data_IF_907598936344
#
_entry.id   IF_907598936344
#
_cell.length_a   1.000
_cell.length_b   1.000
_cell.length_c   1.000
_cell.angle_alpha   90.00
_cell.angle_beta   90.00
_cell.angle_gamma   90.00
#
_symmetry.space_group_name_H-M   'P 1'
#
loop_
_entity.id
_entity.type
_entity.pdbx_description
1 polymer ?
#
# COMPACT_ATOMS: atom_id res chain seq x y z
N UNK A 1 -18.23 -15.40 -16.59
CA UNK A 1 -17.98 -14.18 -15.53
C UNK A 1 -17.08 -13.61 -15.94
N UNK A 2 -16.77 -11.97 -16.62
CA UNK A 2 -15.45 -11.24 -16.75
C UNK A 2 -15.14 -10.94 -16.06
N UNK A 3 -14.35 -11.63 -14.83
CA UNK A 3 -13.43 -11.01 -13.78
C UNK A 3 -12.22 -10.51 -14.46
N UNK A 4 -12.45 -9.12 -14.27
CA UNK A 4 -11.59 -8.07 -14.23
C UNK A 4 -10.40 -8.34 -13.30
N UNK A 5 -9.33 -8.75 -13.39
CA UNK A 5 -8.19 -9.34 -12.53
C UNK A 5 -7.89 -7.32 -12.18
N UNK A 6 -8.07 -7.12 -10.82
CA UNK A 6 -7.82 -5.48 -10.71
C UNK A 6 -6.36 -5.54 -10.69
N UNK A 7 -5.85 -4.58 -11.33
CA UNK A 7 -3.94 -4.90 -11.12
C UNK A 7 -3.54 -2.82 -10.82
N UNK A 8 -2.55 -3.34 -10.84
CA UNK A 8 -2.03 -2.01 -9.77
C UNK A 8 -0.09 -1.96 -9.98
N UNK A 9 0.11 -0.84 -10.02
CA UNK A 9 1.85 -1.18 -10.18
C UNK A 9 2.56 -0.84 -8.89
N UNK A 10 3.30 -1.66 -8.77
CA UNK A 10 3.89 -2.13 -7.30
C UNK A 10 5.30 -1.24 -7.41
N UNK A 11 5.79 -0.30 -6.61
CA UNK A 11 6.78 0.59 -6.50
C UNK A 11 7.15 0.03 -5.15
N UNK A 12 8.89 -0.04 -4.95
CA UNK A 12 9.34 0.09 -3.70
C UNK A 12 8.77 1.55 -2.81
N UNK A 13 8.22 1.42 -1.45
CA UNK A 13 8.14 3.06 -1.14
C UNK A 13 8.92 3.66 -1.01
N UNK A 14 8.18 5.06 -1.53
CA UNK A 14 9.09 6.15 -1.40
C UNK A 14 9.06 7.52 -0.56
N UNK A 15 9.04 8.19 -0.51
CA UNK A 15 8.87 9.67 0.33
C UNK A 15 8.22 10.10 0.38
N UNK A 16 6.98 10.27 -0.58
CA UNK A 16 5.35 10.66 -0.74
C UNK A 16 4.93 9.91 -2.34
N UNK A 17 3.17 10.39 -2.42
CA UNK A 17 2.64 9.71 -3.01
C UNK A 17 3.45 10.44 -4.68
N UNK A 18 3.29 11.77 -4.67
CA UNK A 18 3.80 12.02 -6.37
C UNK A 18 4.88 11.28 -6.63
N UNK A 19 6.04 11.48 -5.89
CA UNK A 19 7.12 10.40 -6.24
C UNK A 19 6.81 8.72 -6.65
N UNK A 20 5.88 8.43 -5.85
CA UNK A 20 5.06 6.72 -6.27
C UNK A 20 4.67 6.81 -7.09
N UNK A 21 3.70 7.71 -7.97
CA UNK A 21 2.93 7.67 -9.05
C UNK A 21 4.23 8.00 -9.77
N UNK A 22 4.59 8.59 -10.00
CA UNK A 22 5.84 9.11 -10.66
C UNK A 22 6.52 7.66 -11.50
N UNK A 23 7.21 7.01 -10.25
CA UNK A 23 8.28 6.02 -10.41
C UNK A 23 7.31 4.40 -10.48
N UNK A 24 6.42 4.57 -10.35
CA UNK A 24 5.62 3.33 -10.64
C UNK A 24 4.76 3.29 -11.79
N UNK A 25 4.51 4.51 -12.56
CA UNK A 25 4.19 4.57 -13.98
C UNK A 25 5.03 4.13 -15.17
N UNK A 26 6.16 3.80 -15.19
CA UNK A 26 6.86 2.65 -16.01
C UNK A 26 6.96 1.35 -15.47
N UNK A 27 6.25 0.93 -14.24
CA UNK A 27 6.62 -0.06 -14.31
C UNK A 27 5.14 -1.11 -14.90
N UNK A 28 5.18 -2.49 -14.75
CA UNK A 28 4.61 -3.79 -14.94
C UNK A 28 3.23 -3.36 -13.81
N UNK A 29 1.75 -3.35 -14.13
CA UNK A 29 0.53 -4.37 -13.23
C UNK A 29 0.18 -5.03 -12.92
N UNK A 30 0.50 -5.40 -11.77
CA UNK A 30 0.19 -6.54 -11.22
C UNK A 30 -1.05 -7.02 -10.75
N UNK A 31 -2.08 -8.15 -10.45
CA UNK A 31 -2.65 -8.78 -10.21
C UNK A 31 -2.74 -8.13 -8.72
N UNK A 32 -3.49 -8.00 -8.13
CA UNK A 32 -4.09 -7.77 -6.47
C UNK A 32 -5.27 -8.41 -5.63
N UNK A 33 -4.65 -8.77 -5.06
CA UNK A 33 -6.62 -9.06 -3.44
C UNK A 33 -6.29 -8.12 -2.95
N UNK A 34 -6.98 -7.36 -2.10
CA UNK A 34 -7.53 -6.37 -1.07
C UNK A 34 -7.41 -7.23 0.04
N UNK A 35 -6.35 -7.84 1.15
CA UNK A 35 -6.31 -8.04 2.24
C UNK A 35 -7.73 -7.42 3.43
N UNK A 36 -7.11 -6.25 3.79
CA UNK A 36 -7.96 -5.53 4.81
C UNK A 36 -7.81 -4.15 4.51
N UNK A 37 -8.71 -3.29 4.91
CA UNK A 37 -9.37 -2.06 4.29
C UNK A 37 -8.65 -0.80 5.94
N UNK A 38 -7.49 -0.24 6.01
CA UNK A 38 -6.82 0.80 6.87
C UNK A 38 -7.60 1.95 6.65
N UNK A 39 -8.55 2.60 7.35
CA UNK A 39 -9.01 3.76 7.65
C UNK A 39 -8.39 4.48 8.10
N UNK A 40 -7.98 6.23 7.91
CA UNK A 40 -7.30 7.30 8.57
C UNK A 40 -8.61 8.09 8.63
N UNK A 41 -8.31 8.76 9.40
CA UNK A 41 -8.62 10.52 9.60
C UNK A 41 -8.55 10.94 7.99
N UNK A 42 -9.27 11.73 8.02
CA UNK A 42 -8.88 12.82 6.28
C UNK A 42 -7.59 13.39 6.85
N UNK A 43 -7.28 14.37 8.24
CA UNK A 43 -6.05 14.79 8.08
C UNK A 43 -5.08 14.06 8.32
N UNK A 44 -4.83 12.32 8.52
CA UNK A 44 -3.78 11.63 8.48
C UNK A 44 -3.51 11.01 7.25
N UNK A 45 -4.40 10.67 6.45
CA UNK A 45 -4.22 9.90 5.20
C UNK A 45 -4.11 11.46 4.36
N UNK A 46 -3.79 12.43 4.71
CA UNK A 46 -3.03 13.58 3.88
C UNK A 46 -1.72 13.56 4.06
N UNK A 47 -1.62 13.54 5.76
CA UNK A 47 -0.55 13.63 6.32
C UNK A 47 0.68 12.16 5.50
N UNK A 48 -0.01 10.95 5.79
CA UNK A 48 0.30 9.61 5.01
C UNK A 48 0.53 10.07 3.77
N UNK A 49 -0.08 10.57 2.52
CA UNK A 49 0.34 10.58 1.74
C UNK A 49 1.76 11.88 1.63
N UNK A 50 1.66 12.58 2.28
CA UNK A 50 3.05 13.46 2.24
C UNK A 50 4.23 12.92 3.00
N UNK A 51 3.95 11.71 3.50
CA UNK A 51 5.49 11.17 4.12
C UNK A 51 5.31 9.54 4.01
N UNK A 52 5.43 9.26 2.79
CA UNK A 52 4.92 7.72 2.84
C UNK A 52 6.35 6.96 3.12
N UNK A 53 7.30 7.44 3.04
CA UNK A 53 8.67 6.72 3.31
C UNK A 53 9.07 6.70 5.05
N UNK A 54 8.19 7.49 5.79
CA UNK A 54 8.25 7.07 7.38
C UNK A 54 7.39 5.46 7.65
N UNK A 55 7.65 5.58 8.89
CA UNK A 55 7.62 4.28 9.74
C UNK A 55 5.87 4.54 10.67
N UNK A 56 4.99 4.07 10.20
CA UNK A 56 3.80 4.18 11.31
C UNK A 56 3.38 2.83 11.79
N UNK A 57 2.52 3.27 13.11
CA UNK A 57 2.15 1.65 13.76
C UNK A 57 1.81 1.18 13.42
N UNK A 58 0.54 0.98 12.24
CA UNK A 58 -0.12 0.54 11.50
C UNK A 58 0.79 -0.47 10.10
N UNK A 59 1.82 0.15 9.84
CA UNK A 59 2.78 -0.97 9.44
C UNK A 59 2.73 -2.64 9.47
N UNK A 60 2.49 -2.77 10.76
CA UNK A 60 2.43 -3.84 11.81
C UNK A 60 2.14 -5.01 11.12
N UNK A 61 0.34 -4.07 10.56
CA UNK A 61 -0.88 -5.20 10.03
C UNK A 61 -0.52 -5.54 8.88
N UNK A 62 0.51 -4.86 8.29
CA UNK A 62 0.41 -5.24 6.61
C UNK A 62 1.22 -6.65 6.63
N UNK A 63 0.85 -7.18 4.95
CA UNK A 63 1.46 -8.71 4.62
C UNK A 63 2.54 -8.57 4.74
N UNK A 64 3.06 -9.81 5.51
CA UNK A 64 4.80 -9.48 5.58
C UNK A 64 5.19 -10.85 4.59
N UNK A 65 4.39 -11.24 3.50
CA UNK A 65 4.36 -12.33 2.48
C UNK A 65 3.89 -12.05 1.71
N UNK A 66 3.73 -10.35 1.21
CA UNK A 66 2.65 -9.99 0.22
C UNK A 66 2.85 -10.72 -1.17
N UNK A 67 3.58 -11.85 -2.03
CA UNK A 67 3.35 -11.91 -3.21
C UNK A 67 2.95 -13.41 -2.64
N UNK A 68 2.24 -13.62 -3.60
CA UNK A 68 1.71 -15.64 -4.13
C UNK A 68 2.66 -15.54 -5.14
N UNK A 69 3.38 -16.14 -5.18
CA UNK A 69 4.33 -16.96 -6.46
C UNK A 69 3.76 -17.81 -7.45
N UNK A 70 2.28 -18.59 -6.74
CA UNK A 70 0.78 -19.35 -7.25
C UNK A 70 0.45 -18.55 -8.05
N UNK A 71 -0.34 -17.50 -8.02
CA UNK A 71 -1.20 -17.37 -8.45
C UNK A 71 -0.99 -16.04 -8.96
N UNK A 72 0.62 -15.27 -9.14
CA UNK A 72 1.23 -14.66 -9.31
C UNK A 72 0.98 -12.89 -8.88
N UNK A 73 -0.16 -13.01 -7.72
CA UNK A 73 -0.78 -12.20 -7.28
C UNK A 73 0.05 -11.39 -6.57
N UNK A 74 -0.49 -9.75 -5.92
CA UNK A 74 -0.12 -9.41 -4.75
C UNK A 74 -1.35 -9.24 -3.58
N UNK A 75 -0.84 -9.79 -2.31
CA UNK A 75 -2.22 -9.04 -1.19
C UNK A 75 -1.17 -8.21 -0.27
N UNK A 76 -2.52 -7.36 -0.47
CA UNK A 76 -1.96 -6.03 0.18
C UNK A 76 -3.60 -5.48 1.03
N UNK A 77 -3.08 -4.26 1.99
CA UNK A 77 -4.13 -3.50 2.58
C UNK A 77 -4.01 -2.64 2.05
N UNK A 78 -5.60 -1.83 1.79
CA UNK A 78 -6.27 -0.68 1.64
C UNK A 78 -5.74 0.19 2.18
N UNK A 79 -4.94 1.21 2.22
CA UNK A 79 -5.01 2.37 3.31
C UNK A 79 -5.62 3.70 2.34
N UNK A 80 -6.85 3.96 2.91
CA UNK A 80 -7.52 5.28 2.65
C UNK A 80 -8.15 6.11 3.56
N UNK A 81 -9.06 7.02 3.29
CA UNK A 81 -10.42 7.61 4.61
C UNK A 81 -11.74 7.96 4.07
N UNK A 82 -12.59 7.35 4.56
CA UNK A 82 -13.90 7.59 4.20
C UNK A 82 -14.53 8.46 3.39
N UNK A 83 -14.01 9.34 3.28
CA UNK A 83 -14.70 10.53 1.80
C UNK A 83 -13.43 10.85 0.37
N UNK A 84 -12.31 9.74 0.90
CA UNK A 84 -11.12 9.85 -0.10
C UNK A 84 -11.31 9.09 -1.66
N UNK A 85 -11.77 9.36 -2.78
CA UNK A 85 -11.73 8.48 -3.35
C UNK A 85 -10.57 7.59 -3.92
N UNK A 86 -9.33 7.86 -3.90
CA UNK A 86 -8.18 7.69 -3.62
C UNK A 86 -7.76 6.85 -2.88
N UNK A 87 -6.99 5.63 -2.54
CA UNK A 87 -6.43 4.95 -1.62
C UNK A 87 -4.85 4.37 -1.91
N UNK A 88 -4.55 4.01 -1.29
CA UNK A 88 -2.79 3.36 -1.58
C UNK A 88 -2.60 1.93 -1.03
N UNK A 89 -2.70 1.13 -2.02
CA UNK A 89 -2.42 -0.55 -1.28
C UNK A 89 -0.87 -0.02 -0.84
N UNK A 90 -0.64 -0.94 0.35
CA UNK A 90 0.39 -1.70 0.91
C UNK A 90 0.67 -2.88 1.05
N UNK A 91 1.97 -3.27 0.89
CA UNK A 91 2.21 -4.69 1.01
C UNK A 91 4.11 -4.78 1.50
N UNK A 92 4.24 -6.13 1.79
CA UNK A 92 5.49 -6.29 2.56
C UNK A 92 6.35 -7.54 0.92
N UNK A 93 7.46 -7.38 0.35
CA UNK A 93 8.34 -8.47 -0.41
C UNK A 93 9.39 -8.68 0.09
N UNK A 94 10.06 -9.43 0.90
CA UNK A 94 11.60 -10.07 1.58
C UNK A 94 12.21 -8.92 2.65
N UNK A 95 10.80 -8.54 3.39
CA UNK A 95 11.09 -7.10 4.12
C UNK A 95 10.88 -5.84 3.76
N UNK A 96 10.74 -5.78 2.59
CA UNK A 96 11.12 -4.43 1.41
C UNK A 96 9.02 -4.04 1.62
N UNK A 97 8.84 -2.15 2.14
CA UNK A 97 7.42 -2.56 1.46
C UNK A 97 7.41 -1.95 0.80
N UNK A 98 5.95 -2.02 -0.40
CA UNK A 98 6.00 -1.57 -1.50
C UNK A 98 4.32 -1.01 -1.55
N UNK A 99 4.35 0.30 -1.75
CA UNK A 99 3.15 0.93 -2.40
C UNK A 99 2.90 0.39 -3.82
N UNK A 100 1.42 0.29 -4.06
CA UNK A 100 0.86 1.30 -5.53
C UNK A 100 -0.24 1.75 -5.40
N UNK A 101 -0.34 3.30 -6.45
CA UNK A 101 -1.20 4.51 -6.00
C UNK A 101 -2.82 3.82 -7.01
N UNK A 102 -4.15 3.55 -6.34
CA UNK A 102 -5.11 3.73 -6.82
C UNK A 102 -6.33 4.72 -6.72
N UNK A 103 -5.89 5.36 -8.06
CA UNK A 103 -6.70 6.48 -8.03
C UNK A 103 -8.78 6.68 -8.06
N UNK A 104 -8.89 5.22 -8.15
CA UNK A 104 -10.53 4.93 -7.68
C UNK A 104 -10.80 3.95 -6.99
N UNK A 105 -11.02 3.85 -5.72
CA UNK A 105 -11.22 2.84 -5.05
C UNK A 105 -12.65 2.15 -4.97
N UNK A 106 -13.68 2.91 -5.81
CA UNK A 106 -14.90 2.29 -5.93
C UNK A 106 -14.96 1.47 -6.64
N UNK A 107 -14.18 1.27 -7.73
CA UNK A 107 -13.95 0.03 -8.47
C UNK A 107 -13.63 -1.43 -8.30
N UNK A 108 -13.23 -1.60 -6.26
CA UNK A 108 -12.90 -2.86 -5.70
C UNK A 108 -14.56 -2.99 -4.88
N UNK A 109 -14.81 -4.56 -5.01
CA UNK A 109 -15.43 -4.69 -4.20
C UNK A 109 -15.35 -4.93 -2.61
N UNK A 110 -15.18 -4.06 -1.76
CA UNK A 110 -14.68 -4.28 -0.67
C UNK A 110 -15.90 -4.65 -0.06
N UNK A 111 -16.87 -5.15 -0.13
CA UNK A 111 -17.95 -5.72 0.60
C UNK A 111 -17.87 -6.62 2.18
N UNK A 112 -16.70 -7.51 1.70
CA UNK A 112 -16.41 -8.89 2.14
C UNK A 112 -14.52 -8.55 2.78
N UNK A 113 -14.02 -7.48 2.86
CA UNK A 113 -12.75 -7.05 3.22
C UNK A 113 -12.70 -6.59 4.57
N UNK A 114 -12.40 -6.84 5.83
CA UNK A 114 -12.10 -6.72 6.94
C UNK A 114 -11.61 -5.09 6.97
N UNK A 115 -12.15 -3.98 7.39
CA UNK A 115 -11.76 -2.85 7.74
C UNK A 115 -11.89 -2.29 9.46
N UNK A 116 -10.51 -1.73 9.89
CA UNK A 116 -9.92 -1.17 10.51
C UNK A 116 -9.52 0.21 10.17
N UNK A 117 -10.02 1.09 11.81
CA UNK A 117 -9.26 2.39 11.52
C UNK A 117 -8.35 2.64 12.29
N UNK A 118 -7.11 3.13 12.03
CA UNK A 118 -6.14 3.28 12.20
C UNK A 118 -6.10 4.62 12.46
N UNK A 119 -4.77 5.36 13.32
CA UNK A 119 -4.47 6.51 13.33
C UNK A 119 -2.93 6.37 13.20
N UNK A 120 -2.15 7.59 12.57
CA UNK A 120 -1.01 7.84 12.23
C UNK A 120 0.42 7.83 13.13
N UNK A 121 0.30 7.16 14.23
CA UNK A 121 1.14 6.72 14.87
C UNK A 121 2.96 6.45 14.12
N UNK A 122 3.61 7.56 14.82
CA UNK A 122 4.80 6.99 14.34
C UNK A 122 5.28 5.71 14.99
N UNK A 123 6.11 4.62 14.53
CA UNK A 123 6.42 3.07 15.18
C UNK A 123 7.67 3.54 15.38
N UNK A 124 8.02 3.33 16.77
CA UNK A 124 8.81 3.17 17.36
C UNK A 124 9.72 2.43 17.64
N UNK A 125 9.51 0.88 17.21
CA UNK A 125 10.34 -0.24 17.24
C UNK A 125 11.46 -0.22 16.22
N UNK A 126 12.50 -0.11 16.69
CA UNK A 126 13.64 -0.47 16.15
C UNK A 126 14.15 -1.50 15.01
N UNK A 127 13.04 -2.91 15.35
CA UNK A 127 13.28 -3.63 14.54
C UNK A 127 12.84 -4.16 13.02
N UNK A 128 12.28 -3.00 12.34
CA UNK A 128 11.54 -3.02 10.93
C UNK A 128 12.85 -2.50 10.12
N UNK A 129 13.67 -3.30 9.60
CA UNK A 129 14.86 -2.43 8.78
C UNK A 129 14.35 -2.34 7.35
N UNK A 130 14.33 -0.96 7.09
CA UNK A 130 13.67 -0.61 5.78
C UNK A 130 15.14 -0.76 5.16
N UNK A 131 14.59 -1.49 3.83
CA UNK A 131 16.09 -1.45 3.21
C UNK A 131 16.39 -0.16 2.41
N UNK A 132 17.86 0.16 2.69
CA UNK A 132 18.60 1.04 1.87
C UNK A 132 17.56 1.71 1.07
N UNK A 133 17.45 3.21 0.32
CA UNK A 133 17.38 3.44 -1.00
C UNK A 133 18.71 3.44 -1.80
N UNK A 134 19.78 3.08 -0.96
CA UNK A 134 21.02 3.42 -1.89
C UNK A 134 21.97 2.29 -2.11
N UNK A 135 21.64 0.98 -2.72
CA UNK A 135 21.96 0.02 -3.29
C UNK A 135 22.10 -0.04 -4.89
N UNK A 136 22.28 0.91 -6.12
CA UNK A 136 22.50 1.05 -7.00
C UNK A 136 23.36 1.61 -7.38
N UNK A 137 24.84 1.21 -7.66
CA UNK A 137 26.28 1.91 -7.95
C UNK A 137 26.29 0.27 -9.35
#
# INVERSE_FOLDING_TARGET
MSGFEMRAQFYPLVTDLERLKEEAAEGVPYPFVTEELLELSPKDYRQFCSALGQRYAFETDIPKEGYDTVYGAFHCSLVTAVSEKEAILLTRVAAQMFGAYLPDKTLLDLTRVPKKQVTLEACHNPEIRIGHPDAVR
#
